data_IF_471670076559
#
_entry.id   IF_471670076559
#
_cell.length_a   1.000
_cell.length_b   1.000
_cell.length_c   1.000
_cell.angle_alpha   90.00
_cell.angle_beta   90.00
_cell.angle_gamma   90.00
#
_symmetry.space_group_name_H-M   'P 1'
#
loop_
_entity.id
_entity.type
_entity.pdbx_description
1 polymer ?
2 non-polymer ?
3 non-polymer ?
4 water ?
#
# COMPACT_ATOMS: atom_id res chain seq x y z
N UNK A 2 2.47 20.78 19.80
CA UNK A 2 3.78 21.03 19.22
C UNK A 2 3.66 21.14 17.70
N UNK A 3 4.64 21.77 17.06
CA UNK A 3 4.65 21.85 15.60
C UNK A 3 5.03 20.50 15.01
N UNK A 4 4.39 20.15 13.91
CA UNK A 4 4.67 18.89 13.23
C UNK A 4 6.12 18.83 12.75
N UNK A 5 6.70 17.63 12.77
CA UNK A 5 8.05 17.43 12.25
C UNK A 5 8.09 16.20 11.35
N UNK A 6 8.62 16.37 10.15
CA UNK A 6 8.75 15.31 9.17
C UNK A 6 10.17 14.81 9.13
N UNK A 7 10.37 13.52 9.44
CA UNK A 7 11.65 12.86 9.26
C UNK A 7 11.80 12.42 7.81
N UNK A 8 12.90 12.80 7.17
CA UNK A 8 13.06 12.57 5.74
C UNK A 8 14.50 12.22 5.38
N UNK A 9 14.67 11.68 4.18
CA UNK A 9 15.98 11.56 3.53
C UNK A 9 15.83 12.21 2.17
N UNK A 10 16.79 13.06 1.75
CA UNK A 10 16.65 13.77 0.47
C UNK A 10 16.33 12.84 -0.70
N UNK A 11 15.22 13.11 -1.38
CA UNK A 11 14.84 12.37 -2.56
C UNK A 11 14.18 11.02 -2.33
N UNK A 12 14.16 10.57 -1.08
CA UNK A 12 13.50 9.33 -0.69
C UNK A 12 11.99 9.49 -0.75
N UNK A 13 11.26 8.44 -0.41
CA UNK A 13 9.81 8.45 -0.52
C UNK A 13 9.17 9.52 0.37
N UNK A 14 9.93 10.02 1.34
CA UNK A 14 9.48 11.06 2.23
C UNK A 14 9.26 12.41 1.53
N UNK A 15 9.76 12.55 0.31
CA UNK A 15 9.51 13.76 -0.49
C UNK A 15 8.02 13.94 -0.74
N UNK A 16 7.28 12.83 -0.79
CA UNK A 16 5.86 12.91 -1.05
C UNK A 16 5.09 13.65 0.07
N UNK A 17 5.21 13.21 1.35
CA UNK A 17 4.54 14.02 2.37
C UNK A 17 5.19 15.41 2.57
N UNK A 18 6.47 15.54 2.23
CA UNK A 18 7.09 16.88 2.24
C UNK A 18 6.36 17.86 1.29
N UNK A 19 6.13 17.42 0.05
CA UNK A 19 5.35 18.19 -0.91
C UNK A 19 3.94 18.45 -0.38
N UNK A 20 3.31 17.42 0.20
CA UNK A 20 1.93 17.56 0.70
C UNK A 20 1.84 18.59 1.83
N UNK A 21 2.81 18.55 2.74
CA UNK A 21 2.90 19.54 3.81
C UNK A 21 2.89 20.96 3.26
N UNK A 22 3.64 21.19 2.18
CA UNK A 22 3.72 22.52 1.58
C UNK A 22 2.45 22.88 0.79
N UNK A 23 1.90 21.92 0.06
CA UNK A 23 0.63 22.13 -0.65
C UNK A 23 -0.47 22.49 0.34
N UNK A 24 -0.40 21.92 1.54
CA UNK A 24 -1.43 22.10 2.55
C UNK A 24 -1.31 23.43 3.30
N UNK A 25 -0.16 24.09 3.17
CA UNK A 25 0.09 25.34 3.86
C UNK A 25 0.12 25.18 5.38
N UNK A 26 0.51 23.99 5.84
CA UNK A 26 0.59 23.71 7.26
C UNK A 26 1.96 24.08 7.82
N UNK A 27 2.03 24.35 9.13
CA UNK A 27 3.31 24.61 9.78
C UNK A 27 4.03 23.30 10.09
N UNK A 28 5.33 23.24 9.80
CA UNK A 28 6.13 22.07 10.08
C UNK A 28 7.61 22.37 10.03
N UNK A 29 8.41 21.49 10.63
CA UNK A 29 9.85 21.48 10.39
C UNK A 29 10.23 20.14 9.78
N UNK A 30 11.45 20.03 9.30
CA UNK A 30 11.93 18.75 8.77
C UNK A 30 13.22 18.36 9.47
N UNK A 31 13.47 17.06 9.57
CA UNK A 31 14.70 16.58 10.20
C UNK A 31 15.25 15.42 9.40
N UNK A 32 16.46 15.59 8.90
CA UNK A 32 17.06 14.61 8.01
C UNK A 32 17.55 13.39 8.78
N UNK A 33 17.42 12.21 8.18
CA UNK A 33 17.84 10.95 8.77
C UNK A 33 18.86 10.25 7.88
N UNK A 34 19.94 9.76 8.49
CA UNK A 34 20.86 8.86 7.80
C UNK A 34 20.30 7.45 7.96
N UNK A 35 19.85 6.86 6.86
CA UNK A 35 19.18 5.56 6.88
C UNK A 35 20.10 4.36 7.08
N UNK A 36 21.40 4.61 6.99
CA UNK A 36 22.37 3.54 7.23
C UNK A 36 22.68 3.46 8.72
N UNK A 37 23.07 4.60 9.29
CA UNK A 37 23.44 4.69 10.69
C UNK A 37 22.24 4.82 11.63
N UNK A 38 21.09 5.17 11.07
CA UNK A 38 19.88 5.43 11.85
C UNK A 38 20.09 6.56 12.87
N UNK A 39 20.87 7.57 12.47
CA UNK A 39 21.03 8.76 13.29
C UNK A 39 20.48 9.95 12.52
N UNK A 40 19.83 10.88 13.22
CA UNK A 40 19.30 12.06 12.55
C UNK A 40 20.35 13.16 12.51
N UNK A 41 20.05 14.25 11.80
CA UNK A 41 20.99 15.36 11.68
C UNK A 41 21.13 16.19 12.94
N UNK A 42 20.49 15.76 14.03
CA UNK A 42 20.76 16.38 15.33
C UNK A 42 21.62 15.48 16.19
N UNK A 43 21.89 14.28 15.69
CA UNK A 43 22.66 13.29 16.44
C UNK A 43 21.78 12.25 17.10
N UNK A 44 20.47 12.41 16.97
CA UNK A 44 19.51 11.55 17.67
C UNK A 44 19.47 10.13 17.14
N UNK A 45 19.22 9.18 18.05
CA UNK A 45 18.99 7.78 17.67
C UNK A 45 17.61 7.62 17.07
N UNK A 46 17.55 7.41 15.75
CA UNK A 46 16.27 7.38 15.05
C UNK A 46 15.41 6.17 15.43
N UNK A 47 16.03 5.07 15.80
CA UNK A 47 15.28 3.85 16.10
C UNK A 47 14.40 4.01 17.34
N UNK A 48 14.79 4.91 18.22
CA UNK A 48 14.01 5.21 19.40
C UNK A 48 12.79 6.05 19.03
N UNK A 49 12.84 6.65 17.85
CA UNK A 49 11.74 7.45 17.32
C UNK A 49 10.78 6.61 16.47
N UNK A 50 11.28 6.11 15.33
CA UNK A 50 10.54 5.15 14.52
C UNK A 50 11.27 3.80 14.54
N UNK A 51 10.74 2.81 15.28
CA UNK A 51 11.42 1.52 15.36
C UNK A 51 11.56 0.80 14.01
N UNK A 52 10.71 1.15 13.05
CA UNK A 52 10.82 0.57 11.71
C UNK A 52 12.05 1.08 10.99
N UNK A 53 12.64 2.15 11.53
CA UNK A 53 13.85 2.74 10.98
C UNK A 53 13.71 3.28 9.58
N UNK A 54 12.50 3.73 9.22
CA UNK A 54 12.23 4.21 7.88
C UNK A 54 11.79 5.66 7.90
N UNK A 55 11.97 6.32 6.76
CA UNK A 55 11.28 7.57 6.48
C UNK A 55 10.20 7.25 5.43
N UNK A 56 9.12 8.04 5.38
CA UNK A 56 8.80 9.18 6.25
C UNK A 56 8.27 8.74 7.60
N UNK A 57 8.45 9.60 8.59
CA UNK A 57 7.66 9.52 9.81
C UNK A 57 7.30 10.95 10.16
N UNK A 58 6.06 11.15 10.61
CA UNK A 58 5.57 12.48 10.96
C UNK A 58 5.23 12.55 12.44
N UNK A 59 5.83 13.51 13.14
CA UNK A 59 5.43 13.82 14.51
C UNK A 59 4.20 14.72 14.44
N UNK A 60 3.07 14.24 14.96
CA UNK A 60 1.83 15.00 14.95
C UNK A 60 1.82 16.07 16.04
N UNK A 61 0.85 16.98 16.01
CA UNK A 61 0.84 18.06 16.99
C UNK A 61 0.55 17.59 18.42
N UNK A 62 0.06 16.37 18.58
CA UNK A 62 -0.10 15.79 19.91
C UNK A 62 1.13 15.01 20.35
N UNK A 63 2.19 15.12 19.56
CA UNK A 63 3.46 14.52 19.91
C UNK A 63 3.60 13.06 19.53
N UNK A 64 2.52 12.48 19.01
CA UNK A 64 2.52 11.09 18.58
C UNK A 64 3.15 10.97 17.19
N UNK A 65 3.47 9.74 16.80
CA UNK A 65 4.11 9.52 15.52
C UNK A 65 3.18 8.82 14.55
N UNK A 66 3.20 9.27 13.30
CA UNK A 66 2.49 8.56 12.24
C UNK A 66 3.52 8.12 11.21
N UNK A 67 3.50 6.83 10.86
CA UNK A 67 4.35 6.31 9.82
C UNK A 67 3.51 5.88 8.63
N UNK A 68 4.20 5.41 7.59
CA UNK A 68 3.62 4.96 6.31
C UNK A 68 3.14 6.14 5.50
N UNK A 69 3.83 6.38 4.37
CA UNK A 69 3.50 7.50 3.51
C UNK A 69 2.04 7.66 3.17
N UNK A 70 1.41 6.56 2.75
CA UNK A 70 0.00 6.56 2.37
C UNK A 70 -0.90 7.07 3.50
N UNK A 71 -0.57 6.70 4.75
CA UNK A 71 -1.31 7.20 5.92
C UNK A 71 -1.05 8.68 6.16
N UNK A 72 0.22 9.07 6.07
CA UNK A 72 0.60 10.46 6.32
C UNK A 72 -0.05 11.44 5.33
N UNK A 73 0.01 11.13 4.04
CA UNK A 73 -0.55 12.08 3.07
C UNK A 73 -2.07 12.21 3.20
N UNK A 74 -2.74 11.12 3.61
CA UNK A 74 -4.19 11.21 3.83
C UNK A 74 -4.49 12.03 5.07
N UNK A 75 -3.74 11.80 6.14
CA UNK A 75 -3.88 12.59 7.36
C UNK A 75 -3.74 14.08 7.06
N UNK A 76 -2.71 14.44 6.30
CA UNK A 76 -2.46 15.85 6.00
C UNK A 76 -3.55 16.47 5.13
N UNK A 77 -3.94 15.77 4.07
CA UNK A 77 -4.97 16.27 3.18
C UNK A 77 -6.28 16.47 3.93
N UNK A 78 -6.62 15.54 4.81
CA UNK A 78 -7.86 15.63 5.58
C UNK A 78 -7.85 16.77 6.58
N UNK A 79 -6.67 17.24 6.95
CA UNK A 79 -6.54 18.37 7.87
C UNK A 79 -6.93 19.67 7.20
N UNK A 80 -6.81 19.71 5.87
CA UNK A 80 -7.07 20.91 5.11
C UNK A 80 -8.09 20.69 3.98
N UNK A 81 -9.35 20.40 4.34
CA UNK A 81 -10.32 20.10 3.29
C UNK A 81 -10.55 21.28 2.34
N UNK A 82 -10.31 22.51 2.80
CA UNK A 82 -10.44 23.70 1.95
C UNK A 82 -9.48 23.67 0.76
N UNK A 83 -8.46 22.84 0.85
CA UNK A 83 -7.42 22.78 -0.18
C UNK A 83 -7.68 21.66 -1.18
N UNK A 84 -8.64 20.80 -0.87
CA UNK A 84 -9.09 19.76 -1.78
C UNK A 84 -7.93 18.96 -2.37
N UNK A 85 -7.09 18.43 -1.48
CA UNK A 85 -5.92 17.66 -1.88
C UNK A 85 -6.22 16.18 -2.00
N UNK A 86 -7.43 15.81 -1.60
CA UNK A 86 -7.92 14.44 -1.75
C UNK A 86 -9.43 14.51 -1.65
N UNK A 87 -10.13 13.59 -2.28
CA UNK A 87 -11.58 13.54 -2.17
C UNK A 87 -12.02 13.29 -0.72
N UNK A 88 -13.17 13.85 -0.32
CA UNK A 88 -13.66 13.70 1.06
C UNK A 88 -13.90 12.25 1.41
N UNK A 89 -13.66 11.89 2.67
CA UNK A 89 -13.90 10.53 3.12
C UNK A 89 -15.32 10.06 2.83
N UNK A 90 -15.43 8.79 2.45
CA UNK A 90 -16.73 8.17 2.25
C UNK A 90 -17.22 8.22 0.82
N UNK A 91 -16.64 9.10 0.03
CA UNK A 91 -17.03 9.21 -1.38
C UNK A 91 -16.34 8.14 -2.23
N UNK A 92 -16.97 7.74 -3.33
CA UNK A 92 -16.34 6.79 -4.25
C UNK A 92 -15.02 7.33 -4.75
N UNK A 93 -14.95 8.63 -4.99
CA UNK A 93 -13.69 9.24 -5.40
C UNK A 93 -12.58 9.00 -4.39
N UNK A 94 -12.91 9.07 -3.10
CA UNK A 94 -11.90 8.79 -2.08
C UNK A 94 -11.42 7.35 -2.15
N UNK A 95 -12.31 6.39 -2.43
CA UNK A 95 -11.87 5.00 -2.56
C UNK A 95 -10.98 4.77 -3.76
N UNK A 96 -11.19 5.54 -4.83
CA UNK A 96 -10.29 5.47 -5.97
C UNK A 96 -8.97 6.17 -5.68
N UNK A 97 -8.99 7.21 -4.84
CA UNK A 97 -7.72 7.80 -4.40
C UNK A 97 -6.90 6.81 -3.59
N UNK A 98 -7.56 6.11 -2.68
CA UNK A 98 -6.95 5.06 -1.85
C UNK A 98 -6.40 3.93 -2.72
N UNK A 99 -7.17 3.52 -3.72
CA UNK A 99 -6.75 2.58 -4.75
C UNK A 99 -5.43 3.00 -5.38
N UNK A 100 -5.37 4.22 -5.90
CA UNK A 100 -4.13 4.67 -6.54
C UNK A 100 -2.97 4.80 -5.57
N UNK A 101 -3.23 5.27 -4.34
CA UNK A 101 -2.15 5.35 -3.34
C UNK A 101 -1.60 3.97 -3.08
N UNK A 102 -2.46 2.97 -3.01
CA UNK A 102 -1.99 1.61 -2.78
C UNK A 102 -1.21 1.05 -3.97
N UNK A 103 -1.66 1.37 -5.17
CA UNK A 103 -0.93 0.99 -6.38
C UNK A 103 0.46 1.58 -6.39
N UNK A 104 0.56 2.88 -6.10
CA UNK A 104 1.87 3.53 -6.10
C UNK A 104 2.76 2.88 -5.03
N UNK A 105 2.20 2.62 -3.86
CA UNK A 105 3.02 2.12 -2.75
C UNK A 105 3.50 0.70 -3.03
N UNK A 106 2.61 -0.13 -3.55
CA UNK A 106 2.92 -1.54 -3.74
C UNK A 106 3.61 -1.88 -5.05
N UNK A 107 3.14 -1.29 -6.15
CA UNK A 107 3.61 -1.68 -7.47
C UNK A 107 4.72 -0.81 -8.02
N UNK A 108 4.82 0.43 -7.55
CA UNK A 108 5.88 1.32 -8.01
C UNK A 108 6.97 1.41 -6.95
N UNK A 109 6.65 2.02 -5.81
CA UNK A 109 7.56 2.22 -4.69
C UNK A 109 8.29 0.92 -4.31
N UNK A 110 7.54 -0.10 -3.87
CA UNK A 110 8.17 -1.34 -3.44
C UNK A 110 8.77 -2.11 -4.62
N UNK A 111 8.30 -1.79 -5.82
CA UNK A 111 8.84 -2.37 -7.03
C UNK A 111 10.29 -1.99 -7.24
N UNK A 112 10.71 -0.85 -6.69
CA UNK A 112 12.10 -0.43 -6.77
C UNK A 112 13.03 -1.10 -5.79
N UNK A 113 12.50 -1.81 -4.79
CA UNK A 113 13.37 -2.35 -3.73
C UNK A 113 14.61 -3.15 -4.18
N UNK A 114 14.44 -4.11 -5.10
CA UNK A 114 15.64 -4.85 -5.49
C UNK A 114 16.65 -3.97 -6.23
N UNK A 115 16.20 -2.90 -6.86
CA UNK A 115 17.13 -2.05 -7.62
C UNK A 115 18.01 -1.23 -6.70
N UNK A 116 17.53 -0.93 -5.50
CA UNK A 116 18.32 -0.14 -4.55
C UNK A 116 19.18 -1.00 -3.61
N UNK A 117 19.03 -2.32 -3.69
CA UNK A 117 19.83 -3.24 -2.88
C UNK A 117 21.09 -3.64 -3.63
N UNK A 118 22.27 -3.28 -3.09
CA UNK A 118 23.51 -3.60 -3.79
C UNK A 118 23.84 -5.09 -3.82
N UNK A 119 23.06 -5.92 -3.14
CA UNK A 119 23.27 -7.37 -3.19
C UNK A 119 22.54 -8.03 -4.35
N UNK A 120 21.60 -7.32 -4.97
CA UNK A 120 20.82 -7.90 -6.07
C UNK A 120 21.67 -8.06 -7.33
N UNK A 121 21.68 -9.26 -7.93
CA UNK A 121 22.47 -9.49 -9.15
C UNK A 121 21.83 -8.83 -10.37
N UNK A 122 22.66 -8.46 -11.35
CA UNK A 122 22.23 -7.71 -12.52
C UNK A 122 21.04 -8.33 -13.26
N UNK A 123 21.06 -9.65 -13.40
CA UNK A 123 20.04 -10.34 -14.20
C UNK A 123 18.66 -10.24 -13.57
N UNK A 124 18.58 -10.32 -12.24
CA UNK A 124 17.29 -10.14 -11.56
C UNK A 124 16.84 -8.69 -11.62
N UNK A 125 17.80 -7.77 -11.52
CA UNK A 125 17.47 -6.35 -11.65
C UNK A 125 16.84 -6.05 -13.01
N UNK A 126 17.30 -6.74 -14.05
CA UNK A 126 16.72 -6.57 -15.39
C UNK A 126 15.24 -6.98 -15.40
N UNK A 127 14.93 -8.10 -14.76
CA UNK A 127 13.54 -8.56 -14.63
C UNK A 127 12.67 -7.57 -13.85
N UNK A 128 13.22 -7.06 -12.75
CA UNK A 128 12.52 -6.06 -11.96
C UNK A 128 12.25 -4.81 -12.81
N UNK A 129 13.23 -4.43 -13.62
CA UNK A 129 13.09 -3.24 -14.46
C UNK A 129 12.00 -3.42 -15.50
N UNK A 130 11.91 -4.64 -16.04
CA UNK A 130 10.90 -4.96 -17.04
C UNK A 130 9.49 -4.81 -16.46
N UNK A 131 9.31 -5.22 -15.21
CA UNK A 131 8.01 -5.08 -14.57
C UNK A 131 7.66 -3.61 -14.35
N UNK A 132 8.64 -2.81 -13.93
CA UNK A 132 8.41 -1.38 -13.72
C UNK A 132 8.08 -0.66 -15.04
N UNK A 133 8.70 -1.08 -16.12
CA UNK A 133 8.34 -0.60 -17.46
C UNK A 133 6.84 -0.77 -17.66
N UNK A 134 6.34 -1.99 -17.47
CA UNK A 134 4.91 -2.26 -17.62
C UNK A 134 4.06 -1.38 -16.69
N UNK A 135 4.47 -1.22 -15.45
CA UNK A 135 3.65 -0.48 -14.50
C UNK A 135 3.61 1.02 -14.82
N UNK A 136 4.77 1.60 -15.13
CA UNK A 136 4.81 3.02 -15.47
C UNK A 136 4.09 3.29 -16.79
N UNK A 137 4.18 2.36 -17.74
CA UNK A 137 3.48 2.50 -19.01
C UNK A 137 1.97 2.50 -18.79
N UNK A 138 1.51 1.71 -17.82
CA UNK A 138 0.08 1.69 -17.47
C UNK A 138 -0.34 3.05 -16.92
N UNK A 139 0.46 3.60 -16.02
CA UNK A 139 0.21 4.91 -15.46
C UNK A 139 0.16 5.95 -16.58
N UNK A 140 1.09 5.84 -17.53
CA UNK A 140 1.10 6.74 -18.67
C UNK A 140 -0.23 6.74 -19.42
N UNK A 141 -0.84 5.56 -19.56
CA UNK A 141 -2.08 5.45 -20.32
C UNK A 141 -3.22 6.19 -19.61
N UNK A 142 -3.17 6.20 -18.28
CA UNK A 142 -4.17 6.90 -17.47
C UNK A 142 -3.96 8.40 -17.57
N UNK A 143 -2.69 8.82 -17.59
CA UNK A 143 -2.36 10.24 -17.70
C UNK A 143 -2.72 10.86 -19.05
N UNK A 144 -2.99 10.03 -20.05
CA UNK A 144 -3.46 10.51 -21.34
C UNK A 144 -4.89 11.06 -21.21
N UNK A 145 -5.57 10.70 -20.14
CA UNK A 145 -7.00 11.01 -20.03
C UNK A 145 -7.34 12.30 -19.28
N UNK A 146 -6.43 12.77 -18.44
CA UNK A 146 -6.67 14.00 -17.68
C UNK A 146 -5.35 14.51 -17.10
N UNK A 147 -5.37 15.73 -16.60
CA UNK A 147 -4.12 16.41 -16.23
C UNK A 147 -3.31 15.71 -15.15
N UNK A 148 -3.99 15.20 -14.12
CA UNK A 148 -3.30 14.53 -13.02
C UNK A 148 -3.77 13.08 -12.86
N UNK A 149 -3.24 12.39 -11.85
CA UNK A 149 -3.50 10.96 -11.76
C UNK A 149 -4.97 10.62 -11.49
N UNK A 150 -5.61 11.39 -10.61
CA UNK A 150 -6.96 11.04 -10.17
C UNK A 150 -8.03 11.76 -10.96
N UNK A 151 -7.61 12.63 -11.87
CA UNK A 151 -8.55 13.48 -12.60
C UNK A 151 -7.96 14.84 -12.94
N UNK A 152 -8.80 15.87 -12.99
CA UNK A 152 -8.38 17.19 -13.40
C UNK A 152 -7.61 17.96 -12.32
N UNK A 153 -7.70 17.52 -11.08
CA UNK A 153 -7.11 18.27 -9.98
C UNK A 153 -5.90 17.56 -9.36
N UNK A 154 -4.87 18.35 -9.07
CA UNK A 154 -3.70 17.87 -8.33
C UNK A 154 -4.12 17.31 -6.97
N UNK A 155 -3.53 16.18 -6.60
CA UNK A 155 -3.87 15.53 -5.34
C UNK A 155 -2.64 14.94 -4.68
N UNK A 156 -2.83 14.42 -3.48
CA UNK A 156 -1.73 13.78 -2.76
C UNK A 156 -1.15 12.59 -3.53
N UNK A 157 -1.97 11.93 -4.35
CA UNK A 157 -1.47 10.83 -5.18
C UNK A 157 -0.42 11.33 -6.18
N UNK A 158 -0.56 12.58 -6.64
CA UNK A 158 0.43 13.13 -7.55
C UNK A 158 1.75 13.39 -6.84
N UNK A 159 1.70 13.81 -5.58
CA UNK A 159 2.93 14.00 -4.83
C UNK A 159 3.70 12.69 -4.72
N UNK A 160 2.97 11.60 -4.52
CA UNK A 160 3.56 10.26 -4.41
C UNK A 160 4.08 9.76 -5.75
N UNK A 161 3.26 9.89 -6.81
CA UNK A 161 3.70 9.46 -8.13
C UNK A 161 4.94 10.21 -8.60
N UNK A 162 4.94 11.54 -8.41
CA UNK A 162 6.07 12.38 -8.78
C UNK A 162 7.36 11.89 -8.10
N UNK A 163 7.24 11.57 -6.82
CA UNK A 163 8.38 11.16 -5.99
C UNK A 163 9.02 9.88 -6.52
N UNK A 164 8.21 8.86 -6.79
CA UNK A 164 8.75 7.58 -7.25
C UNK A 164 9.19 7.69 -8.71
N UNK A 165 8.55 8.57 -9.48
CA UNK A 165 8.93 8.74 -10.88
C UNK A 165 10.31 9.35 -10.99
N UNK A 166 10.68 10.19 -10.02
CA UNK A 166 12.04 10.74 -9.98
C UNK A 166 13.06 9.63 -9.91
N UNK A 167 12.74 8.55 -9.18
CA UNK A 167 13.65 7.42 -9.08
C UNK A 167 13.82 6.75 -10.42
N UNK A 168 12.73 6.65 -11.18
CA UNK A 168 12.75 6.01 -12.49
C UNK A 168 13.72 6.74 -13.39
N UNK A 169 13.67 8.07 -13.34
CA UNK A 169 14.60 8.87 -14.14
C UNK A 169 16.04 8.76 -13.64
N UNK A 170 16.23 8.74 -12.33
CA UNK A 170 17.58 8.60 -11.77
C UNK A 170 18.23 7.27 -12.13
N UNK A 171 17.41 6.22 -12.25
CA UNK A 171 17.89 4.89 -12.56
C UNK A 171 17.90 4.62 -14.06
N UNK A 172 17.58 5.64 -14.85
CA UNK A 172 17.49 5.51 -16.31
C UNK A 172 16.59 4.36 -16.73
N UNK A 173 15.42 4.27 -16.09
CA UNK A 173 14.49 3.20 -16.34
C UNK A 173 13.86 3.34 -17.72
N UNK A 174 13.92 2.29 -18.51
CA UNK A 174 13.22 2.26 -19.79
C UNK A 174 11.72 2.16 -19.52
N UNK A 175 10.94 3.05 -20.13
CA UNK A 175 9.48 2.99 -20.02
C UNK A 175 8.91 3.10 -21.43
N UNK A 176 8.23 2.05 -21.88
CA UNK A 176 7.75 1.95 -23.27
C UNK A 176 6.80 3.09 -23.65
N UNK A 177 5.82 3.33 -22.79
CA UNK A 177 4.87 4.41 -23.00
C UNK A 177 5.09 5.46 -21.92
N UNK A 178 5.65 6.60 -22.29
CA UNK A 178 6.08 7.58 -21.30
C UNK A 178 5.82 9.02 -21.69
N UNK A 179 5.24 9.26 -22.86
CA UNK A 179 5.08 10.64 -23.31
C UNK A 179 4.14 11.46 -22.43
N UNK A 180 3.08 10.84 -21.92
CA UNK A 180 2.14 11.54 -21.05
C UNK A 180 2.73 11.73 -19.67
N UNK A 181 3.42 10.69 -19.19
CA UNK A 181 4.12 10.77 -17.91
C UNK A 181 5.17 11.88 -17.91
N UNK A 182 5.94 12.00 -18.98
CA UNK A 182 6.96 13.05 -19.05
C UNK A 182 6.35 14.46 -19.04
N UNK A 183 5.24 14.66 -19.73
CA UNK A 183 4.60 15.97 -19.74
C UNK A 183 4.03 16.28 -18.36
N UNK A 184 3.50 15.26 -17.70
CA UNK A 184 2.97 15.37 -16.35
C UNK A 184 4.06 15.74 -15.36
N UNK A 185 5.20 15.08 -15.48
CA UNK A 185 6.32 15.35 -14.58
C UNK A 185 6.82 16.77 -14.73
N UNK A 186 6.88 17.26 -15.96
CA UNK A 186 7.33 18.61 -16.23
C UNK A 186 6.42 19.64 -15.58
N UNK A 187 5.12 19.38 -15.63
CA UNK A 187 4.16 20.30 -15.06
C UNK A 187 4.19 20.28 -13.52
N UNK A 188 4.12 19.09 -12.93
CA UNK A 188 4.18 18.96 -11.47
C UNK A 188 5.45 19.60 -10.91
N UNK A 189 6.55 19.48 -11.66
CA UNK A 189 7.82 20.03 -11.20
C UNK A 189 7.81 21.55 -11.12
N UNK A 190 6.81 22.17 -11.75
CA UNK A 190 6.68 23.62 -11.76
C UNK A 190 5.92 24.19 -10.56
N UNK A 191 5.20 23.33 -9.84
CA UNK A 191 4.41 23.79 -8.70
C UNK A 191 5.32 24.39 -7.64
N UNK A 192 4.92 25.54 -7.07
CA UNK A 192 5.77 26.21 -6.08
C UNK A 192 6.09 25.32 -4.89
N UNK A 193 5.11 24.51 -4.46
CA UNK A 193 5.31 23.62 -3.32
C UNK A 193 6.30 22.50 -3.63
N UNK A 194 6.31 22.03 -4.87
CA UNK A 194 7.26 21.01 -5.28
C UNK A 194 8.66 21.62 -5.34
N UNK A 195 8.77 22.78 -5.97
CA UNK A 195 10.06 23.46 -6.05
C UNK A 195 10.62 23.73 -4.65
N UNK A 196 9.74 24.14 -3.72
CA UNK A 196 10.20 24.50 -2.39
C UNK A 196 10.62 23.26 -1.58
N UNK A 197 9.90 22.16 -1.74
CA UNK A 197 10.29 20.91 -1.10
C UNK A 197 11.66 20.47 -1.59
N UNK A 198 11.85 20.48 -2.90
CA UNK A 198 13.13 20.08 -3.49
C UNK A 198 14.28 20.97 -3.01
N UNK A 199 14.04 22.28 -3.01
CA UNK A 199 15.05 23.21 -2.50
C UNK A 199 15.40 22.92 -1.04
N UNK A 200 14.38 22.62 -0.23
CA UNK A 200 14.62 22.39 1.19
C UNK A 200 15.43 21.12 1.45
N UNK A 201 15.31 20.16 0.53
CA UNK A 201 16.07 18.91 0.65
C UNK A 201 17.44 19.00 -0.02
N UNK A 202 17.75 20.17 -0.60
CA UNK A 202 19.00 20.42 -1.32
C UNK A 202 19.19 19.47 -2.50
N UNK A 203 18.12 19.28 -3.28
CA UNK A 203 18.19 18.49 -4.49
C UNK A 203 17.43 19.17 -5.62
N UNK B 2 -26.96 -3.97 -9.65
CA UNK B 2 -26.73 -5.41 -9.53
C UNK B 2 -25.78 -5.72 -8.37
N UNK B 3 -25.86 -6.93 -7.84
CA UNK B 3 -25.03 -7.39 -6.72
C UNK B 3 -23.52 -7.20 -6.93
N UNK B 4 -22.83 -6.77 -5.87
CA UNK B 4 -21.37 -6.68 -5.86
C UNK B 4 -20.75 -8.02 -6.22
N UNK B 5 -19.66 -8.02 -7.00
CA UNK B 5 -19.01 -9.27 -7.37
C UNK B 5 -17.50 -9.19 -7.13
N UNK B 6 -16.98 -10.13 -6.36
CA UNK B 6 -15.55 -10.21 -6.09
C UNK B 6 -14.88 -11.27 -6.96
N UNK B 7 -13.86 -10.85 -7.70
CA UNK B 7 -13.01 -11.77 -8.46
C UNK B 7 -11.82 -12.20 -7.60
N UNK B 8 -11.58 -13.51 -7.54
CA UNK B 8 -10.62 -14.05 -6.58
C UNK B 8 -9.92 -15.26 -7.15
N UNK B 9 -8.82 -15.67 -6.50
CA UNK B 9 -8.16 -16.94 -6.75
C UNK B 9 -7.96 -17.55 -5.39
N UNK B 10 -8.29 -18.84 -5.24
CA UNK B 10 -8.16 -19.51 -3.93
C UNK B 10 -6.82 -19.28 -3.22
N UNK B 11 -6.89 -18.73 -2.01
CA UNK B 11 -5.71 -18.55 -1.18
C UNK B 11 -4.87 -17.33 -1.46
N UNK B 12 -5.16 -16.65 -2.57
CA UNK B 12 -4.44 -15.43 -2.93
C UNK B 12 -4.85 -14.27 -2.03
N UNK B 13 -4.28 -13.10 -2.26
CA UNK B 13 -4.58 -11.94 -1.42
C UNK B 13 -6.05 -11.58 -1.43
N UNK B 14 -6.78 -12.04 -2.45
CA UNK B 14 -8.22 -11.79 -2.55
C UNK B 14 -9.02 -12.44 -1.41
N UNK B 15 -8.38 -13.33 -0.64
CA UNK B 15 -9.05 -13.96 0.49
C UNK B 15 -9.41 -12.90 1.54
N UNK B 16 -8.60 -11.84 1.59
CA UNK B 16 -8.84 -10.77 2.54
C UNK B 16 -10.20 -10.07 2.36
N UNK B 17 -10.46 -9.46 1.18
CA UNK B 17 -11.80 -8.87 0.99
C UNK B 17 -12.90 -9.94 0.98
N UNK B 18 -12.57 -11.19 0.65
CA UNK B 18 -13.56 -12.26 0.70
C UNK B 18 -14.03 -12.48 2.13
N UNK B 19 -13.10 -12.56 3.06
CA UNK B 19 -13.43 -12.60 4.48
C UNK B 19 -14.24 -11.37 4.90
N UNK B 20 -13.83 -10.19 4.44
CA UNK B 20 -14.50 -8.97 4.86
C UNK B 20 -15.94 -8.92 4.37
N UNK B 21 -16.17 -9.37 3.15
CA UNK B 21 -17.54 -9.46 2.62
C UNK B 21 -18.44 -10.27 3.53
N UNK B 22 -17.92 -11.42 3.98
CA UNK B 22 -18.69 -12.30 4.85
C UNK B 22 -18.88 -11.70 6.24
N UNK B 23 -17.84 -11.05 6.76
CA UNK B 23 -17.96 -10.40 8.07
C UNK B 23 -18.94 -9.25 8.00
N UNK B 24 -18.99 -8.59 6.84
CA UNK B 24 -19.85 -7.42 6.67
C UNK B 24 -21.32 -7.76 6.53
N UNK B 25 -21.63 -9.00 6.14
CA UNK B 25 -23.01 -9.42 5.96
C UNK B 25 -23.69 -8.83 4.73
N UNK B 26 -22.88 -8.33 3.81
CA UNK B 26 -23.38 -7.72 2.58
C UNK B 26 -23.79 -8.77 1.54
N UNK B 27 -24.70 -8.40 0.64
CA UNK B 27 -25.03 -9.27 -0.48
C UNK B 27 -23.90 -9.20 -1.50
N UNK B 28 -23.40 -10.35 -1.94
CA UNK B 28 -22.35 -10.37 -2.95
C UNK B 28 -22.29 -11.72 -3.65
N UNK B 29 -21.62 -11.76 -4.79
CA UNK B 29 -21.26 -13.03 -5.39
C UNK B 29 -19.75 -13.06 -5.64
N UNK B 30 -19.23 -14.23 -5.98
CA UNK B 30 -17.80 -14.38 -6.24
C UNK B 30 -17.58 -15.07 -7.57
N UNK B 31 -16.43 -14.83 -8.20
CA UNK B 31 -16.10 -15.50 -9.44
C UNK B 31 -14.60 -15.75 -9.47
N UNK B 32 -14.24 -17.00 -9.73
CA UNK B 32 -12.83 -17.42 -9.67
C UNK B 32 -12.11 -17.05 -10.97
N UNK B 33 -10.84 -16.66 -10.84
CA UNK B 33 -10.02 -16.28 -11.98
C UNK B 33 -8.80 -17.20 -12.06
N UNK B 34 -8.50 -17.64 -13.28
CA UNK B 34 -7.26 -18.35 -13.56
C UNK B 34 -6.24 -17.29 -13.93
N UNK B 35 -5.24 -17.09 -13.08
CA UNK B 35 -4.31 -15.98 -13.26
C UNK B 35 -3.29 -16.24 -14.36
N UNK B 36 -3.17 -17.49 -14.78
CA UNK B 36 -2.25 -17.81 -15.87
C UNK B 36 -2.91 -17.49 -17.22
N UNK B 37 -4.12 -18.03 -17.44
CA UNK B 37 -4.85 -17.82 -18.69
C UNK B 37 -5.58 -16.48 -18.75
N UNK B 38 -5.77 -15.84 -17.59
CA UNK B 38 -6.58 -14.63 -17.46
C UNK B 38 -8.02 -14.84 -17.95
N UNK B 39 -8.56 -16.03 -17.72
CA UNK B 39 -9.97 -16.29 -17.98
C UNK B 39 -10.63 -16.59 -16.64
N UNK B 40 -11.88 -16.17 -16.48
CA UNK B 40 -12.61 -16.50 -15.25
C UNK B 40 -13.21 -17.89 -15.39
N UNK B 41 -13.86 -18.35 -14.33
CA UNK B 41 -14.46 -19.69 -14.34
C UNK B 41 -15.62 -19.83 -15.32
N UNK B 42 -16.17 -18.71 -15.80
CA UNK B 42 -17.23 -18.75 -16.79
C UNK B 42 -16.68 -18.69 -18.21
N UNK B 43 -15.36 -18.53 -18.33
CA UNK B 43 -14.70 -18.43 -19.61
C UNK B 43 -14.51 -16.99 -20.05
N UNK B 44 -14.99 -16.06 -19.23
CA UNK B 44 -14.92 -14.64 -19.53
C UNK B 44 -13.47 -14.13 -19.58
N UNK B 45 -13.22 -13.14 -20.44
CA UNK B 45 -11.89 -12.53 -20.52
C UNK B 45 -11.65 -11.60 -19.34
N UNK B 46 -10.72 -11.97 -18.45
CA UNK B 46 -10.51 -11.21 -17.22
C UNK B 46 -9.84 -9.85 -17.45
N UNK B 47 -9.02 -9.72 -18.49
CA UNK B 47 -8.40 -8.43 -18.79
C UNK B 47 -9.43 -7.38 -19.18
N UNK B 48 -10.57 -7.83 -19.69
CA UNK B 48 -11.69 -6.94 -20.00
C UNK B 48 -12.34 -6.39 -18.75
N UNK B 49 -12.18 -7.10 -17.64
CA UNK B 49 -12.76 -6.70 -16.38
C UNK B 49 -11.78 -5.88 -15.54
N UNK B 50 -10.62 -6.45 -15.25
CA UNK B 50 -9.54 -5.72 -14.61
C UNK B 50 -8.29 -5.72 -15.49
N UNK B 51 -8.05 -4.63 -16.21
CA UNK B 51 -6.87 -4.51 -17.08
C UNK B 51 -5.52 -4.75 -16.38
N UNK B 52 -5.49 -4.58 -15.05
CA UNK B 52 -4.29 -4.87 -14.28
C UNK B 52 -4.09 -6.38 -14.16
N UNK B 53 -5.15 -7.14 -14.47
CA UNK B 53 -5.09 -8.58 -14.50
C UNK B 53 -4.82 -9.27 -13.17
N UNK B 54 -5.15 -8.60 -12.06
CA UNK B 54 -4.93 -9.16 -10.74
C UNK B 54 -6.23 -9.38 -10.02
N UNK B 55 -6.16 -10.21 -8.99
CA UNK B 55 -7.21 -10.25 -7.98
C UNK B 55 -6.61 -9.62 -6.73
N UNK B 56 -7.44 -9.08 -5.82
CA UNK B 56 -8.90 -8.96 -5.94
C UNK B 56 -9.31 -7.82 -6.85
N UNK B 57 -10.51 -7.97 -7.41
CA UNK B 57 -11.22 -6.87 -8.02
C UNK B 57 -12.66 -6.99 -7.58
N UNK B 58 -13.28 -5.85 -7.27
CA UNK B 58 -14.66 -5.83 -6.83
C UNK B 58 -15.43 -5.00 -7.83
N UNK B 59 -16.47 -5.58 -8.41
CA UNK B 59 -17.36 -4.80 -9.28
C UNK B 59 -18.52 -4.34 -8.41
N UNK B 60 -18.69 -3.02 -8.31
CA UNK B 60 -19.68 -2.47 -7.38
C UNK B 60 -21.09 -2.55 -7.95
N UNK B 61 -22.09 -2.17 -7.16
CA UNK B 61 -23.47 -2.27 -7.62
C UNK B 61 -23.85 -1.32 -8.74
N UNK B 62 -22.98 -0.35 -9.03
CA UNK B 62 -23.20 0.54 -10.17
C UNK B 62 -22.44 0.07 -11.40
N UNK B 63 -21.79 -1.08 -11.27
CA UNK B 63 -21.08 -1.70 -12.38
C UNK B 63 -19.63 -1.23 -12.51
N UNK B 64 -19.21 -0.32 -11.64
CA UNK B 64 -17.84 0.18 -11.68
C UNK B 64 -16.85 -0.76 -10.99
N UNK B 65 -15.57 -0.53 -11.25
CA UNK B 65 -14.50 -1.41 -10.82
C UNK B 65 -13.71 -0.77 -9.69
N UNK B 66 -13.50 -1.53 -8.62
CA UNK B 66 -12.59 -1.10 -7.56
C UNK B 66 -11.52 -2.18 -7.40
N UNK B 67 -10.27 -1.79 -7.58
CA UNK B 67 -9.15 -2.68 -7.37
C UNK B 67 -8.36 -2.26 -6.13
N UNK B 68 -7.34 -3.06 -5.82
CA UNK B 68 -6.42 -2.88 -4.68
C UNK B 68 -7.08 -3.29 -3.39
N UNK B 69 -6.59 -4.37 -2.78
CA UNK B 69 -7.19 -4.92 -1.58
C UNK B 69 -7.44 -3.90 -0.49
N UNK B 70 -6.44 -3.04 -0.24
CA UNK B 70 -6.57 -2.01 0.80
C UNK B 70 -7.77 -1.07 0.55
N UNK B 71 -8.02 -0.72 -0.71
CA UNK B 71 -9.16 0.13 -1.06
C UNK B 71 -10.45 -0.65 -0.86
N UNK B 72 -10.47 -1.88 -1.36
CA UNK B 72 -11.67 -2.70 -1.28
C UNK B 72 -12.13 -2.93 0.17
N UNK B 73 -11.20 -3.31 1.05
CA UNK B 73 -11.62 -3.60 2.43
C UNK B 73 -12.10 -2.36 3.18
N UNK B 74 -11.58 -1.19 2.81
CA UNK B 74 -12.07 0.03 3.45
C UNK B 74 -13.46 0.40 2.92
N UNK B 75 -13.65 0.28 1.60
CA UNK B 75 -14.96 0.49 0.99
C UNK B 75 -16.01 -0.38 1.70
N UNK B 76 -15.67 -1.66 1.90
CA UNK B 76 -16.62 -2.62 2.48
C UNK B 76 -16.90 -2.31 3.94
N UNK B 77 -15.86 -2.06 4.72
CA UNK B 77 -16.04 -1.80 6.15
C UNK B 77 -16.83 -0.52 6.40
N UNK B 78 -16.62 0.49 5.54
CA UNK B 78 -17.30 1.77 5.71
C UNK B 78 -18.78 1.69 5.41
N UNK B 79 -19.18 0.66 4.68
CA UNK B 79 -20.57 0.40 4.34
C UNK B 79 -21.36 -0.13 5.54
N UNK B 80 -20.64 -0.71 6.50
CA UNK B 80 -21.24 -1.32 7.68
C UNK B 80 -20.64 -0.81 8.99
N UNK B 81 -20.75 0.51 9.26
CA UNK B 81 -20.12 1.08 10.45
C UNK B 81 -20.58 0.46 11.78
N UNK B 82 -21.79 -0.09 11.82
CA UNK B 82 -22.28 -0.71 13.06
C UNK B 82 -21.54 -2.00 13.41
N UNK B 83 -20.77 -2.52 12.48
CA UNK B 83 -20.02 -3.75 12.74
C UNK B 83 -18.62 -3.44 13.20
N UNK B 84 -18.25 -2.17 13.11
CA UNK B 84 -16.98 -1.67 13.62
C UNK B 84 -15.81 -2.51 13.11
N UNK B 85 -15.79 -2.71 11.80
CA UNK B 85 -14.70 -3.45 11.16
C UNK B 85 -13.51 -2.56 10.86
N UNK B 86 -13.68 -1.25 11.06
CA UNK B 86 -12.61 -0.28 10.95
C UNK B 86 -13.03 0.99 11.72
N UNK B 87 -12.06 1.75 12.20
CA UNK B 87 -12.36 3.02 12.85
C UNK B 87 -12.99 3.98 11.87
N UNK B 88 -13.92 4.83 12.34
CA UNK B 88 -14.58 5.81 11.48
C UNK B 88 -13.62 6.87 10.95
N UNK B 89 -13.95 7.41 9.77
CA UNK B 89 -13.08 8.38 9.12
C UNK B 89 -12.86 9.63 9.97
N UNK B 90 -11.71 10.25 9.79
CA UNK B 90 -11.38 11.47 10.52
C UNK B 90 -10.69 11.21 11.84
N UNK B 91 -10.91 10.03 12.42
CA UNK B 91 -10.34 9.71 13.72
C UNK B 91 -8.87 9.30 13.59
N UNK B 92 -8.10 9.60 14.64
CA UNK B 92 -6.71 9.20 14.65
C UNK B 92 -6.60 7.68 14.52
N UNK B 93 -7.57 6.96 15.08
CA UNK B 93 -7.61 5.51 14.97
C UNK B 93 -7.71 5.05 13.53
N UNK B 94 -8.46 5.77 12.70
CA UNK B 94 -8.55 5.40 11.29
C UNK B 94 -7.18 5.53 10.61
N UNK B 95 -6.43 6.57 10.96
CA UNK B 95 -5.12 6.76 10.36
C UNK B 95 -4.16 5.66 10.79
N UNK B 96 -4.28 5.19 12.02
CA UNK B 96 -3.51 4.03 12.46
C UNK B 96 -3.94 2.74 11.72
N UNK B 97 -5.22 2.61 11.39
CA UNK B 97 -5.67 1.46 10.61
C UNK B 97 -5.08 1.51 9.20
N UNK B 98 -5.10 2.70 8.60
CA UNK B 98 -4.54 2.90 7.26
C UNK B 98 -3.03 2.62 7.27
N UNK B 99 -2.37 3.04 8.35
CA UNK B 99 -0.97 2.79 8.56
C UNK B 99 -0.70 1.28 8.51
N UNK B 100 -1.47 0.52 9.29
CA UNK B 100 -1.28 -0.92 9.34
C UNK B 100 -1.63 -1.59 8.03
N UNK B 101 -2.71 -1.16 7.37
CA UNK B 101 -3.04 -1.72 6.06
C UNK B 101 -1.92 -1.48 5.06
N UNK B 102 -1.33 -0.29 5.08
CA UNK B 102 -0.22 -0.02 4.17
C UNK B 102 1.00 -0.86 4.48
N UNK B 103 1.29 -1.05 5.77
CA UNK B 103 2.38 -1.90 6.18
C UNK B 103 2.17 -3.33 5.68
N UNK B 104 0.98 -3.87 5.89
CA UNK B 104 0.71 -5.23 5.42
C UNK B 104 0.86 -5.29 3.89
N UNK B 105 0.29 -4.31 3.18
CA UNK B 105 0.37 -4.29 1.72
C UNK B 105 1.80 -4.20 1.20
N UNK B 106 2.60 -3.30 1.77
CA UNK B 106 3.91 -3.00 1.22
C UNK B 106 5.05 -3.83 1.78
N UNK B 107 4.96 -4.20 3.05
CA UNK B 107 6.04 -4.90 3.72
C UNK B 107 5.83 -6.41 3.84
N UNK B 108 4.58 -6.85 3.95
CA UNK B 108 4.31 -8.28 4.04
C UNK B 108 3.87 -8.85 2.69
N UNK B 109 2.73 -8.39 2.19
CA UNK B 109 2.17 -8.85 0.92
C UNK B 109 3.18 -8.75 -0.21
N UNK B 110 3.69 -7.54 -0.49
CA UNK B 110 4.65 -7.39 -1.58
C UNK B 110 6.00 -8.00 -1.24
N UNK B 111 6.25 -8.19 0.06
CA UNK B 111 7.44 -8.90 0.49
C UNK B 111 7.46 -10.33 -0.04
N UNK B 112 6.29 -10.95 -0.14
CA UNK B 112 6.18 -12.32 -0.62
C UNK B 112 6.33 -12.47 -2.13
N UNK B 113 6.07 -11.40 -2.88
CA UNK B 113 6.09 -11.48 -4.33
C UNK B 113 7.33 -12.18 -4.93
N UNK B 114 8.55 -11.80 -4.53
CA UNK B 114 9.71 -12.52 -5.08
C UNK B 114 9.76 -14.01 -4.72
N UNK B 115 9.20 -14.40 -3.58
CA UNK B 115 9.22 -15.81 -3.18
C UNK B 115 8.31 -16.71 -4.04
N UNK B 116 7.25 -16.13 -4.61
CA UNK B 116 6.34 -16.89 -5.46
C UNK B 116 6.76 -16.91 -6.94
N UNK B 117 7.74 -16.09 -7.29
CA UNK B 117 8.26 -16.06 -8.66
C UNK B 117 9.42 -17.02 -8.82
N UNK B 118 9.27 -18.05 -9.67
CA UNK B 118 10.37 -19.00 -9.83
C UNK B 118 11.59 -18.40 -10.53
N UNK B 119 11.49 -17.16 -11.01
CA UNK B 119 12.63 -16.51 -11.63
C UNK B 119 13.50 -15.71 -10.64
N UNK B 120 13.10 -15.68 -9.37
CA UNK B 120 13.92 -15.04 -8.34
C UNK B 120 15.03 -15.99 -7.90
N UNK B 121 16.29 -15.51 -7.94
CA UNK B 121 17.41 -16.37 -7.52
C UNK B 121 17.41 -16.63 -6.01
N UNK B 122 18.02 -17.73 -5.60
CA UNK B 122 17.98 -18.16 -4.19
C UNK B 122 18.51 -17.09 -3.27
N UNK B 123 19.62 -16.49 -3.66
CA UNK B 123 20.29 -15.54 -2.79
C UNK B 123 19.40 -14.34 -2.48
N UNK B 124 18.62 -13.87 -3.45
CA UNK B 124 17.67 -12.80 -3.18
C UNK B 124 16.49 -13.28 -2.34
N UNK B 125 15.98 -14.47 -2.64
CA UNK B 125 14.93 -15.06 -1.82
C UNK B 125 15.36 -15.17 -0.35
N UNK B 126 16.63 -15.47 -0.12
CA UNK B 126 17.14 -15.54 1.24
C UNK B 126 17.05 -14.18 1.93
N UNK B 127 17.44 -13.13 1.20
CA UNK B 127 17.37 -11.77 1.74
C UNK B 127 15.93 -11.41 2.10
N UNK B 128 15.01 -11.76 1.20
CA UNK B 128 13.60 -11.49 1.39
C UNK B 128 13.06 -12.23 2.60
N UNK B 129 13.45 -13.50 2.73
CA UNK B 129 12.99 -14.28 3.88
C UNK B 129 13.48 -13.70 5.19
N UNK B 130 14.73 -13.22 5.20
CA UNK B 130 15.29 -12.63 6.41
C UNK B 130 14.50 -11.38 6.82
N UNK B 131 14.15 -10.55 5.83
CA UNK B 131 13.39 -9.34 6.10
C UNK B 131 11.99 -9.69 6.63
N UNK B 132 11.34 -10.67 6.01
CA UNK B 132 10.01 -11.09 6.48
C UNK B 132 10.02 -11.66 7.89
N UNK B 133 11.10 -12.34 8.25
CA UNK B 133 11.28 -12.82 9.63
C UNK B 133 11.19 -11.62 10.56
N UNK B 134 11.98 -10.59 10.28
CA UNK B 134 11.97 -9.39 11.11
C UNK B 134 10.59 -8.72 11.14
N UNK B 135 9.92 -8.68 9.98
CA UNK B 135 8.62 -7.99 9.89
C UNK B 135 7.53 -8.76 10.63
N UNK B 136 7.48 -10.07 10.45
CA UNK B 136 6.49 -10.86 11.18
C UNK B 136 6.78 -10.90 12.67
N UNK B 137 8.06 -10.84 13.04
CA UNK B 137 8.42 -10.83 14.45
C UNK B 137 7.98 -9.51 15.08
N UNK B 138 8.06 -8.43 14.31
CA UNK B 138 7.55 -7.14 14.75
C UNK B 138 6.05 -7.19 14.96
N UNK B 139 5.34 -7.76 13.99
CA UNK B 139 3.90 -7.98 14.17
C UNK B 139 3.58 -8.80 15.43
N UNK B 140 4.37 -9.84 15.67
CA UNK B 140 4.19 -10.66 16.86
C UNK B 140 4.28 -9.81 18.12
N UNK B 141 5.20 -8.85 18.12
CA UNK B 141 5.42 -8.02 19.30
C UNK B 141 4.22 -7.12 19.59
N UNK B 142 3.49 -6.78 18.53
CA UNK B 142 2.29 -5.96 18.64
C UNK B 142 1.13 -6.82 19.14
N UNK B 143 1.00 -8.02 18.58
CA UNK B 143 -0.03 -8.97 19.00
C UNK B 143 0.17 -9.46 20.43
N UNK B 144 1.35 -9.20 21.00
CA UNK B 144 1.58 -9.58 22.38
C UNK B 144 0.87 -8.62 23.33
N UNK B 145 0.40 -7.50 22.81
CA UNK B 145 -0.11 -6.43 23.65
C UNK B 145 -1.62 -6.26 23.58
N UNK B 146 -2.25 -6.89 22.60
CA UNK B 146 -3.71 -6.98 22.52
C UNK B 146 -4.13 -8.04 21.52
N UNK B 147 -5.41 -8.41 21.56
CA UNK B 147 -5.91 -9.59 20.88
C UNK B 147 -5.79 -9.54 19.36
N UNK B 148 -5.99 -8.35 18.79
CA UNK B 148 -5.98 -8.18 17.35
C UNK B 148 -4.98 -7.11 16.93
N UNK B 149 -4.78 -6.94 15.63
CA UNK B 149 -3.69 -6.09 15.19
C UNK B 149 -3.87 -4.63 15.62
N UNK B 150 -5.11 -4.13 15.53
CA UNK B 150 -5.36 -2.72 15.79
C UNK B 150 -5.79 -2.46 17.22
N UNK B 151 -5.98 -3.52 17.99
CA UNK B 151 -6.40 -3.39 19.37
C UNK B 151 -7.25 -4.55 19.84
N UNK B 152 -8.32 -4.24 20.56
CA UNK B 152 -9.10 -5.25 21.24
C UNK B 152 -10.12 -5.93 20.33
N UNK B 153 -10.41 -5.31 19.19
CA UNK B 153 -11.46 -5.78 18.27
C UNK B 153 -10.95 -6.26 16.91
N UNK B 154 -11.58 -7.30 16.38
CA UNK B 154 -11.29 -7.81 15.04
C UNK B 154 -11.61 -6.72 14.02
N UNK B 155 -10.72 -6.59 13.03
CA UNK B 155 -10.89 -5.56 12.01
C UNK B 155 -10.48 -6.07 10.64
N UNK B 156 -10.68 -5.23 9.63
CA UNK B 156 -10.28 -5.60 8.27
C UNK B 156 -8.78 -5.83 8.17
N UNK B 157 -7.99 -5.19 9.04
CA UNK B 157 -6.55 -5.41 8.99
C UNK B 157 -6.22 -6.85 9.39
N UNK B 158 -7.05 -7.43 10.26
CA UNK B 158 -6.88 -8.82 10.63
C UNK B 158 -7.22 -9.76 9.49
N UNK B 159 -8.28 -9.45 8.73
CA UNK B 159 -8.54 -10.21 7.51
C UNK B 159 -7.31 -10.24 6.59
N UNK B 160 -6.65 -9.09 6.43
CA UNK B 160 -5.49 -9.01 5.56
C UNK B 160 -4.28 -9.72 6.15
N UNK B 161 -4.01 -9.50 7.44
CA UNK B 161 -2.85 -10.13 8.07
C UNK B 161 -3.01 -11.65 8.06
N UNK B 162 -4.22 -12.13 8.35
CA UNK B 162 -4.50 -13.56 8.33
C UNK B 162 -4.15 -14.12 6.95
N UNK B 163 -4.61 -13.44 5.91
CA UNK B 163 -4.42 -13.91 4.55
C UNK B 163 -2.94 -14.06 4.17
N UNK B 164 -2.13 -13.07 4.51
CA UNK B 164 -0.73 -13.14 4.14
C UNK B 164 0.05 -14.06 5.06
N UNK B 165 -0.41 -14.20 6.31
CA UNK B 165 0.25 -15.09 7.25
C UNK B 165 0.11 -16.56 6.82
N UNK B 166 -0.99 -16.87 6.11
CA UNK B 166 -1.16 -18.23 5.58
C UNK B 166 -0.03 -18.56 4.60
N UNK B 167 0.40 -17.55 3.84
CA UNK B 167 1.51 -17.73 2.91
C UNK B 167 2.80 -18.07 3.64
N UNK B 168 3.00 -17.43 4.79
CA UNK B 168 4.21 -17.63 5.59
C UNK B 168 4.27 -19.08 6.01
N UNK B 169 3.11 -19.64 6.35
CA UNK B 169 3.08 -21.04 6.73
C UNK B 169 3.26 -21.98 5.53
N UNK B 170 2.66 -21.63 4.40
CA UNK B 170 2.78 -22.44 3.19
C UNK B 170 4.23 -22.48 2.69
N UNK B 171 4.97 -21.40 2.93
CA UNK B 171 6.35 -21.30 2.48
C UNK B 171 7.37 -21.66 3.56
N UNK B 172 6.89 -22.17 4.69
CA UNK B 172 7.76 -22.55 5.82
C UNK B 172 8.67 -21.41 6.24
N UNK B 173 8.10 -20.21 6.33
CA UNK B 173 8.87 -19.04 6.69
C UNK B 173 9.32 -19.11 8.13
N UNK B 174 10.62 -18.97 8.33
CA UNK B 174 11.19 -18.87 9.66
C UNK B 174 10.82 -17.52 10.26
N UNK B 175 10.24 -17.55 11.46
CA UNK B 175 9.86 -16.33 12.17
C UNK B 175 10.36 -16.43 13.62
N UNK B 176 11.30 -15.56 13.98
CA UNK B 176 11.97 -15.64 15.28
C UNK B 176 11.01 -15.54 16.47
N UNK B 177 10.14 -14.55 16.44
CA UNK B 177 9.14 -14.36 17.49
C UNK B 177 7.77 -14.59 16.87
N UNK B 178 7.10 -15.68 17.26
CA UNK B 178 5.86 -16.05 16.61
C UNK B 178 4.79 -16.65 17.54
N UNK B 179 5.05 -16.69 18.83
CA UNK B 179 4.09 -17.33 19.75
C UNK B 179 2.75 -16.60 19.77
N UNK B 180 2.79 -15.28 19.69
CA UNK B 180 1.56 -14.50 19.71
C UNK B 180 0.87 -14.54 18.35
N UNK B 181 1.67 -14.48 17.28
CA UNK B 181 1.14 -14.61 15.93
C UNK B 181 0.44 -15.96 15.74
N UNK B 182 1.03 -17.04 16.23
CA UNK B 182 0.43 -18.36 16.06
C UNK B 182 -0.89 -18.50 16.82
N UNK B 183 -0.94 -18.00 18.04
CA UNK B 183 -2.17 -18.02 18.85
C UNK B 183 -3.26 -17.22 18.15
N UNK B 184 -2.89 -16.07 17.61
CA UNK B 184 -3.80 -15.18 16.90
C UNK B 184 -4.37 -15.85 15.65
N UNK B 185 -3.52 -16.56 14.91
CA UNK B 185 -3.97 -17.26 13.70
C UNK B 185 -4.99 -18.36 14.02
N UNK B 186 -4.74 -19.09 15.10
CA UNK B 186 -5.68 -20.10 15.57
C UNK B 186 -7.02 -19.46 15.92
N UNK B 187 -6.97 -18.29 16.55
CA UNK B 187 -8.18 -17.58 16.94
C UNK B 187 -8.98 -17.09 15.74
N UNK B 188 -8.31 -16.39 14.81
CA UNK B 188 -8.99 -15.84 13.65
C UNK B 188 -9.60 -16.97 12.80
N UNK B 189 -8.91 -18.10 12.73
CA UNK B 189 -9.35 -19.24 11.94
C UNK B 189 -10.68 -19.84 12.42
N UNK B 190 -11.06 -19.56 13.66
CA UNK B 190 -12.31 -20.06 14.24
C UNK B 190 -13.53 -19.26 13.83
N UNK B 191 -13.34 -18.02 13.38
CA UNK B 191 -14.46 -17.17 13.02
C UNK B 191 -15.28 -17.77 11.86
N UNK B 192 -16.61 -17.85 12.03
CA UNK B 192 -17.41 -18.48 10.98
C UNK B 192 -17.30 -17.82 9.61
N UNK B 193 -17.10 -16.51 9.56
CA UNK B 193 -16.94 -15.83 8.27
C UNK B 193 -15.65 -16.23 7.60
N UNK B 194 -14.59 -16.40 8.37
CA UNK B 194 -13.31 -16.85 7.85
C UNK B 194 -13.46 -18.28 7.32
N UNK B 195 -14.09 -19.15 8.11
CA UNK B 195 -14.32 -20.53 7.70
C UNK B 195 -15.14 -20.59 6.41
N UNK B 196 -16.15 -19.72 6.31
CA UNK B 196 -17.01 -19.69 5.13
C UNK B 196 -16.26 -19.25 3.88
N UNK B 197 -15.37 -18.28 4.03
CA UNK B 197 -14.58 -17.81 2.90
C UNK B 197 -13.66 -18.92 2.43
N UNK B 198 -12.98 -19.59 3.37
CA UNK B 198 -12.08 -20.67 3.02
C UNK B 198 -12.84 -21.80 2.33
N UNK B 199 -14.01 -22.15 2.86
CA UNK B 199 -14.82 -23.22 2.26
C UNK B 199 -15.26 -22.85 0.84
N UNK B 200 -15.60 -21.58 0.64
CA UNK B 200 -16.05 -21.12 -0.67
C UNK B 200 -14.92 -21.14 -1.71
N UNK B 201 -13.69 -21.05 -1.22
CA UNK B 201 -12.52 -21.08 -2.09
C UNK B 201 -11.97 -22.49 -2.19
N UNK B 202 -12.70 -23.44 -1.60
CA UNK B 202 -12.35 -24.86 -1.63
C UNK B 202 -10.98 -25.15 -1.01
N UNK B 203 -10.66 -24.44 0.07
CA UNK B 203 -9.46 -24.69 0.84
C UNK B 203 -9.81 -25.53 2.06
X LIG C 1 6.32 26.01 8.44
X LIG D 1 6.11 0.92 4.00
X LIG D 1 6.84 2.17 4.14
X LIG D 1 5.98 3.27 3.59
X LIG D 1 6.07 4.45 4.04
X LIG D 1 5.18 3.01 2.66
X LIG D 1 8.14 2.06 3.39
X LIG D 1 8.88 3.41 3.38
X LIG D 1 10.29 3.17 2.82
X LIG D 1 10.53 2.21 2.10
X LIG D 1 11.35 4.11 3.17
X LIG D 1 12.69 3.90 2.68
X LIG D 1 13.52 3.75 3.92
X LIG D 1 13.35 4.48 4.89
X LIG D 1 13.18 5.09 1.91
X LIG D 1 12.43 5.26 0.29
X LIG D 1 14.54 2.73 4.04
X LIG D 1 15.23 2.73 5.33
X LIG D 1 16.29 1.67 5.50
X LIG D 1 16.02 0.61 6.12
X LIG D 1 17.46 1.86 5.05
X LIG E 1 -1.33 -4.14 -5.59
X LIG E 1 -2.34 -5.17 -5.68
X LIG E 1 -3.19 -5.18 -4.45
X LIG E 1 -4.37 -5.62 -4.52
X LIG E 1 -2.74 -4.76 -3.35
X LIG E 1 -1.60 -6.49 -5.84
X LIG E 1 -2.60 -7.62 -6.01
X LIG E 1 -1.84 -8.92 -6.31
X LIG E 1 -0.62 -9.00 -6.19
X LIG E 1 -2.61 -10.07 -6.75
X LIG E 1 -1.97 -11.32 -7.07
X LIG E 1 -2.29 -11.51 -8.52
X LIG E 1 -3.42 -11.34 -8.99
X LIG E 1 -2.50 -12.47 -6.26
X LIG E 1 -1.82 -12.55 -4.61
X LIG E 1 -1.25 -11.86 -9.46
X LIG E 1 -1.65 -12.00 -10.85
X LIG E 1 -0.75 -13.04 -11.47
X LIG E 1 -0.26 -13.94 -10.75
X LIG E 1 -0.52 -13.00 -12.71
#
# INVERSE_FOLDING_TARGET
MVMMKLFYKPGACSLSPHIVLREAGLDFSIERVDLVTKKTETGADYLSINPKGQVPALVLDDGSLLTEGVAIVQYLADKVPDRHLIAPSGTLSRYHAIEWLNFIATELHKGFSPLFNPNTPDEYKTIVRERLDKQFSYVDSVLAEHDYLLGKKFSVADAYLFTVSRWANALNLQIKERSHLDQYMARVAERPAVKAALAAEDIKAENLYFQ
MVMMKLFYKPGACSLSPHIVLREAGLDFSIERVDLVTKKTETGADYLSINPKGQVPALVLDDGSLLTEGVAIVQYLADKVPDRHLIAPSGTLSRYHAIEWLNFIATELHKGFSPLFNPNTPDEYKTIVRERLDKQFSYVDSVLAEHDYLLGKKFSVADAYLFTVSRWANALNLQIKERSHLDQYMARVAERPAVKAALAAEDIKAENLYFQ
CL CL
GSH N1 CA1 C1 O11 O12 CB1 CG1 CD1 OE1 N2 CA2 C2 O2 CB2 SG2 N3 CA3 C3 O31 O32
GSH N1 CA1 C1 O11 O12 CB1 CG1 CD1 OE1 N2 CA2 C2 O2 CB2 SG2 N3 CA3 C3 O31 O32
#
